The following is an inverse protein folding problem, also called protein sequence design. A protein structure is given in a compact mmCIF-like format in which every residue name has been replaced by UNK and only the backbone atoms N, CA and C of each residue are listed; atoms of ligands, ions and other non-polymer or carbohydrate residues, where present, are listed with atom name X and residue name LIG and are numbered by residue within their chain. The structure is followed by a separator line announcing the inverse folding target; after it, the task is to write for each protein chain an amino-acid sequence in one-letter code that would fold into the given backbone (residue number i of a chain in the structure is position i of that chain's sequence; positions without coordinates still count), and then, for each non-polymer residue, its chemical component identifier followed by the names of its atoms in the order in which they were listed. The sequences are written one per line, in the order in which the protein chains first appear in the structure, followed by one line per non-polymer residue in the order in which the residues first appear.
data_IF_318709286908
#
_entry.id   IF_318709286908
#
_cell.length_a   1.000
_cell.length_b   1.000
_cell.length_c   1.000
_cell.angle_alpha   90.00
_cell.angle_beta   90.00
_cell.angle_gamma   90.00
#
_symmetry.space_group_name_H-M   'P 1'
#
loop_
_entity.id
_entity.type
_entity.pdbx_description
1 polymer ?
#
# COMPACT_ATOMS: atom_id res chain seq x y z
N UNK A 1 -17.73 -2.87 -9.47
CA UNK A 1 -17.81 -3.14 -7.75
C UNK A 1 -15.93 -2.46 -7.86
N UNK A 2 -16.11 -1.74 -6.79
CA UNK A 2 -14.53 -1.13 -6.36
C UNK A 2 -14.29 -1.69 -4.91
N UNK A 3 -12.66 -1.70 -4.61
CA UNK A 3 -12.05 -2.49 -3.23
C UNK A 3 -12.83 -1.68 -2.34
N UNK A 4 -13.06 -1.73 -1.38
CA UNK A 4 -13.28 -0.66 -0.30
C UNK A 4 -12.55 -1.30 1.31
N UNK A 5 -12.20 -2.42 1.12
CA UNK A 5 -11.15 -2.94 2.19
C UNK A 5 -10.05 -4.11 1.63
N UNK A 6 -9.21 -4.36 2.54
CA UNK A 6 -8.07 -5.59 1.92
C UNK A 6 -7.64 -5.86 3.17
N UNK A 7 -7.31 -6.89 3.79
CA UNK A 7 -6.40 -7.45 4.52
C UNK A 7 -5.22 -8.05 4.69
N UNK A 8 -4.44 -8.31 5.00
CA UNK A 8 -2.41 -8.72 4.07
C UNK A 8 -2.20 -9.53 5.52
N UNK A 9 -1.16 -10.61 5.16
CA UNK A 9 0.00 -11.26 5.71
C UNK A 9 0.88 -10.73 4.63
N UNK A 10 2.24 -10.63 5.30
CA UNK A 10 3.77 -10.80 4.78
C UNK A 10 4.23 -12.14 5.15
N UNK A 11 4.33 -12.92 4.18
CA UNK A 11 5.03 -14.37 5.01
C UNK A 11 6.66 -14.52 5.04
N UNK A 12 6.69 -14.31 3.87
CA UNK A 12 8.25 -14.12 3.38
C UNK A 12 9.08 -12.72 2.51
N UNK A 13 10.42 -12.57 2.95
CA UNK A 13 10.70 -11.60 1.68
C UNK A 13 10.36 -12.15 0.65
N UNK A 14 10.11 -11.19 -0.82
CA UNK A 14 10.57 -11.60 -1.84
C UNK A 14 11.52 -11.35 -2.71
N UNK A 15 12.18 -11.82 -3.84
CA UNK A 15 13.32 -11.42 -4.52
C UNK A 15 12.65 -11.13 -5.78
N UNK A 16 13.48 -9.44 -5.87
CA UNK A 16 13.53 -9.31 -7.03
C UNK A 16 14.03 -9.93 -8.21
N UNK A 17 14.64 -10.61 -8.12
CA UNK A 17 15.14 -11.96 -9.14
C UNK A 17 14.17 -12.91 -10.03
N UNK A 18 12.80 -12.88 -9.29
CA UNK A 18 12.03 -14.00 -9.61
C UNK A 18 10.43 -13.30 -9.91
N UNK A 19 9.85 -13.85 -10.79
CA UNK A 19 8.68 -13.20 -11.34
C UNK A 19 7.94 -13.42 -9.78
N UNK A 20 6.37 -12.53 -9.41
CA UNK A 20 5.50 -12.72 -8.51
C UNK A 20 4.39 -13.51 -9.50
N UNK A 21 4.02 -14.99 -9.21
CA UNK A 21 2.66 -15.14 -9.43
C UNK A 21 1.25 -15.27 -8.45
N UNK A 22 0.58 -14.77 -9.32
CA UNK A 22 -0.65 -14.45 -8.35
C UNK A 22 -1.91 -15.44 -8.83
N UNK A 23 -2.62 -16.06 -7.39
CA UNK A 23 -3.58 -17.01 -7.45
C UNK A 23 -4.50 -16.45 -6.95
N UNK A 24 -5.90 -16.04 -7.45
CA UNK A 24 -6.52 -15.04 -7.14
C UNK A 24 -8.50 -16.18 -6.87
N UNK A 25 -8.66 -16.71 -5.42
CA UNK A 25 -9.74 -17.01 -5.62
C UNK A 25 -11.00 -16.29 -5.47
N UNK A 26 -12.07 -16.90 -6.25
CA UNK A 26 -13.48 -15.99 -5.85
C UNK A 26 -14.53 -16.90 -4.60
N UNK A 27 -14.19 -16.14 -3.50
CA UNK A 27 -14.75 -16.94 -2.05
C UNK A 27 -16.15 -16.75 -2.26
N UNK A 28 -16.70 -15.59 -2.47
CA UNK A 28 -18.12 -15.11 -2.51
C UNK A 28 -18.71 -14.10 -3.56
N UNK A 29 -19.73 -13.74 -4.97
CA UNK A 29 -19.73 -13.01 -5.19
C UNK A 29 -21.26 -13.10 -5.27
N UNK A 30 -21.55 -12.14 -4.08
CA UNK A 30 -22.77 -11.51 -3.93
C UNK A 30 -23.75 -9.93 -4.69
N UNK A 31 -24.83 -9.80 -4.58
CA UNK A 31 -25.27 -8.74 -5.37
C UNK A 31 -24.48 -7.73 -5.08
N UNK A 32 -23.83 -7.03 -3.73
CA UNK A 32 -23.45 -6.33 -3.44
C UNK A 32 -22.07 -5.97 -3.16
N UNK A 33 -21.84 -7.36 -2.64
CA UNK A 33 -20.13 -7.43 -2.34
C UNK A 33 -19.55 -8.61 -2.68
N UNK A 34 -18.69 -8.74 -3.25
CA UNK A 34 -17.89 -9.90 -3.58
C UNK A 34 -16.55 -9.82 -2.72
N UNK A 35 -16.11 -11.09 -2.29
CA UNK A 35 -14.84 -11.40 -1.97
C UNK A 35 -13.82 -11.98 -2.68
N UNK A 36 -12.69 -11.67 -2.48
CA UNK A 36 -11.18 -12.35 -3.16
C UNK A 36 -10.56 -12.85 -2.14
N UNK A 37 -9.63 -13.97 -2.69
CA UNK A 37 -8.48 -14.58 -1.72
C UNK A 37 -7.12 -14.56 -2.71
N UNK A 38 -6.05 -13.74 -2.07
CA UNK A 38 -5.24 -14.16 -3.22
C UNK A 38 -3.95 -14.57 -2.47
N UNK A 39 -3.05 -15.08 -3.37
CA UNK A 39 -1.83 -15.75 -2.88
C UNK A 39 -1.09 -15.34 -3.62
N UNK A 40 -0.16 -14.39 -3.49
CA UNK A 40 0.94 -14.14 -3.96
C UNK A 40 2.68 -15.42 -3.79
N UNK A 41 2.70 -15.94 -4.81
CA UNK A 41 3.65 -17.00 -4.59
C UNK A 41 5.43 -16.33 -5.56
N UNK A 42 6.33 -16.80 -5.34
CA UNK A 42 7.68 -16.72 -5.91
C UNK A 42 8.50 -18.14 -5.54
N UNK A 43 9.39 -18.76 -6.43
CA UNK A 43 9.74 -20.14 -6.35
C UNK A 43 9.32 -21.23 -5.75
N UNK A 44 7.40 -20.97 -6.19
CA UNK A 44 6.36 -22.01 -5.98
C UNK A 44 5.88 -21.77 -4.26
N UNK A 45 6.80 -20.85 -3.55
CA UNK A 45 6.74 -20.85 -1.64
C UNK A 45 5.55 -19.46 -1.64
N UNK A 46 4.67 -19.51 -0.68
CA UNK A 46 3.74 -18.27 -0.92
C UNK A 46 4.49 -17.20 -0.19
N UNK A 47 4.77 -16.27 -0.53
CA UNK A 47 5.45 -14.84 0.33
C UNK A 47 4.53 -14.02 0.98
N UNK A 48 3.12 -13.73 0.62
CA UNK A 48 1.85 -12.69 0.26
C UNK A 48 0.36 -14.07 0.49
N UNK A 49 -0.30 -13.25 1.48
CA UNK A 49 -1.79 -13.08 1.33
C UNK A 49 -2.82 -12.03 1.49
N UNK A 50 -3.37 -12.01 0.89
CA UNK A 50 -4.99 -11.06 0.96
C UNK A 50 -6.25 -11.46 0.84
N UNK A 51 -7.16 -10.91 1.82
CA UNK A 51 -8.42 -11.29 1.76
C UNK A 51 -8.70 -9.75 1.27
N UNK A 52 -9.45 -9.58 -0.15
CA UNK A 52 -9.76 -8.38 -0.92
C UNK A 52 -11.62 -8.62 -0.76
N UNK A 53 -11.91 -7.32 -0.28
CA UNK A 53 -13.88 -7.04 -0.09
C UNK A 53 -13.79 -5.70 -1.40
N UNK A 54 -14.81 -5.93 -2.20
CA UNK A 54 -15.45 -5.27 -3.36
C UNK A 54 -16.49 -4.93 -3.20
N UNK A 55 -17.07 -3.66 -3.24
CA UNK A 55 -18.54 -3.54 -3.15
C UNK A 55 -18.63 -2.35 -4.09
N UNK A 56 -20.53 -3.26 -4.59
CA UNK A 56 -21.02 -2.23 -5.86
C UNK A 56 -21.51 -1.14 -5.08
N UNK A 57 -21.22 0.27 -5.47
CA UNK A 57 -21.64 1.29 -5.69
C UNK A 57 -23.26 1.31 -5.90
N UNK A 58 -24.24 2.09 -5.11
CA UNK A 58 -25.58 1.94 -5.57
C UNK A 58 -25.94 3.40 -5.35
N UNK A 59 -26.12 3.72 -6.73
CA UNK A 59 -26.67 4.90 -7.46
C UNK A 59 -27.95 5.86 -6.55
N UNK A 60 -28.37 4.77 -5.22
CA UNK A 60 -29.37 5.39 -4.30
C UNK A 60 -28.36 5.48 -2.89
N UNK A 61 -27.20 5.11 -2.82
CA UNK A 61 -26.13 5.35 -1.80
C UNK A 61 -25.58 6.52 -1.75
N UNK A 62 -24.80 7.27 -2.61
CA UNK A 62 -24.51 8.52 -2.39
C UNK A 62 -25.39 10.06 -2.06
N UNK A 63 -26.71 9.73 -2.04
CA UNK A 63 -27.12 10.85 -2.16
C UNK A 63 -28.12 11.19 -0.24
N UNK A 64 -28.47 9.60 0.03
CA UNK A 64 -28.88 9.10 1.22
C UNK A 64 -27.84 8.97 2.37
N UNK A 65 -26.72 8.49 2.07
CA UNK A 65 -25.94 7.66 3.06
C UNK A 65 -25.12 9.10 3.59
N UNK A 66 -24.45 8.55 5.24
CA UNK A 66 -24.15 8.93 6.20
C UNK A 66 -22.52 9.36 5.64
N UNK A 67 -22.21 10.62 5.57
CA UNK A 67 -20.83 11.16 5.20
C UNK A 67 -20.83 11.43 6.65
N UNK A 68 -19.55 10.76 6.95
CA UNK A 68 -18.53 11.85 8.47
C UNK A 68 -17.75 11.23 7.87
N UNK A 69 -16.15 12.51 8.55
CA UNK A 69 -15.05 11.73 8.66
C UNK A 69 -14.55 13.23 9.56
N UNK A 70 -13.21 12.56 10.14
CA UNK A 70 -12.88 13.21 10.89
C UNK A 70 -11.87 14.46 10.06
N UNK A 71 -12.02 15.59 10.82
CA UNK A 71 -11.09 16.92 10.17
C UNK A 71 -9.56 16.72 10.47
N UNK A 72 -8.93 17.52 9.18
CA UNK A 72 -7.85 17.06 8.58
C UNK A 72 -6.97 17.73 9.66
N UNK A 73 -6.16 17.68 10.69
CA UNK A 73 -5.26 18.74 11.82
C UNK A 73 -4.82 19.73 10.97
N UNK A 74 -4.85 20.74 11.59
CA UNK A 74 -4.93 22.31 10.79
C UNK A 74 -3.48 22.85 10.60
N UNK A 75 -2.80 22.10 11.71
CA UNK A 75 -1.00 22.28 11.50
C UNK A 75 -0.11 21.58 10.80
N UNK A 76 -0.33 21.07 10.21
CA UNK A 76 0.40 20.65 8.31
C UNK A 76 0.57 21.26 7.76
N UNK A 77 2.06 21.60 7.67
CA UNK A 77 2.77 22.60 6.38
C UNK A 77 2.19 21.88 5.22
N UNK A 78 2.27 22.77 4.05
CA UNK A 78 2.17 22.08 2.64
C UNK A 78 2.93 21.78 2.61
N UNK A 79 2.98 20.65 1.22
CA UNK A 79 3.46 19.78 0.32
C UNK A 79 5.30 20.47 0.06
N UNK A 80 4.61 21.88 -0.80
CA UNK A 80 5.75 22.27 -1.44
C UNK A 80 6.98 23.25 -0.35
N UNK A 81 6.35 23.00 0.80
CA UNK A 81 7.19 23.93 2.09
C UNK A 81 8.03 22.55 2.86
N UNK A 82 7.80 22.08 2.44
CA UNK A 82 8.52 20.79 2.97
C UNK A 82 9.70 20.17 1.92
N UNK A 83 11.19 20.14 2.46
CA UNK A 83 12.54 19.57 1.89
C UNK A 83 11.96 18.06 0.79
N UNK A 84 12.43 18.00 0.04
CA UNK A 84 12.48 17.11 -1.13
C UNK A 84 13.37 15.82 0.08
N UNK A 85 12.59 14.75 0.01
CA UNK A 85 12.66 13.18 0.88
C UNK A 85 14.75 13.07 0.09
N UNK A 86 15.33 13.24 -0.63
CA UNK A 86 16.28 13.25 -1.52
C UNK A 86 17.18 14.44 -1.00
N UNK A 87 17.31 15.10 -1.12
CA UNK A 87 17.56 16.76 -1.04
C UNK A 87 17.81 16.05 0.89
N UNK A 88 17.01 15.90 1.60
CA UNK A 88 16.95 15.74 3.50
C UNK A 88 17.98 14.58 3.08
N UNK A 89 18.02 13.30 2.41
CA UNK A 89 18.82 12.70 2.58
C UNK A 89 20.41 12.81 2.59
N UNK A 90 20.53 13.74 1.41
CA UNK A 90 22.00 14.01 0.90
C UNK A 90 22.20 15.41 2.11
N UNK A 91 21.94 16.26 2.59
CA UNK A 91 22.43 16.55 4.14
C UNK A 91 22.58 15.74 4.42
N UNK A 92 21.81 14.78 4.82
CA UNK A 92 22.23 13.77 6.40
C UNK A 92 23.56 13.49 6.22
N UNK A 93 24.16 12.70 4.66
CA UNK A 93 25.06 11.86 4.33
C UNK A 93 26.34 13.09 4.83
N UNK A 94 25.90 14.41 4.33
CA UNK A 94 27.30 15.28 3.80
C UNK A 94 27.35 15.74 5.14
N UNK A 95 26.64 15.97 6.21
CA UNK A 95 26.91 16.61 7.59
C UNK A 95 26.97 14.79 8.71
N UNK A 96 26.88 13.84 7.90
CA UNK A 96 27.39 12.59 8.54
C UNK A 96 28.94 12.80 9.33
N UNK A 97 29.04 12.23 10.69
CA UNK A 97 30.56 11.79 10.51
C UNK A 97 30.92 10.37 10.20
N UNK A 98 31.00 10.18 8.64
CA UNK A 98 31.22 9.03 7.68
C UNK A 98 32.73 9.22 6.85
N UNK A 99 33.18 8.16 6.85
CA UNK A 99 34.56 8.28 5.87
C UNK A 99 33.97 8.66 4.19
N UNK A 100 34.46 9.89 3.57
CA UNK A 100 34.59 10.10 2.41
C UNK A 100 34.02 8.88 1.33
N UNK A 101 34.88 7.69 1.61
CA UNK A 101 34.57 6.54 1.10
C UNK A 101 33.06 5.92 1.12
N UNK A 102 32.39 6.07 2.77
CA UNK A 102 31.32 5.18 3.11
C UNK A 102 29.93 6.14 2.55
N UNK A 103 30.76 7.77 2.80
CA UNK A 103 29.53 8.89 1.47
C UNK A 103 29.17 8.11 0.07
N UNK A 104 30.39 7.87 -0.77
CA UNK A 104 30.12 7.57 -2.29
C UNK A 104 29.57 6.63 -2.29
N UNK A 105 29.38 5.46 -1.12
CA UNK A 105 28.56 4.66 -1.61
C UNK A 105 27.06 4.26 -1.38
N UNK A 106 26.63 5.13 -1.06
CA UNK A 106 25.11 5.73 -0.01
C UNK A 106 24.52 6.53 -1.51
#
# INVERSE_FOLDING_TARGET
RTLHSMHCHFLQAGSHNEPFVFTVDRLRDGATYSSRFVVARQAGAAIFTAMCSFQQLHEYSDTNALQHQSTMPANVPPPESLPDQRETLLDAIRNARLSEEDKIRL
#
